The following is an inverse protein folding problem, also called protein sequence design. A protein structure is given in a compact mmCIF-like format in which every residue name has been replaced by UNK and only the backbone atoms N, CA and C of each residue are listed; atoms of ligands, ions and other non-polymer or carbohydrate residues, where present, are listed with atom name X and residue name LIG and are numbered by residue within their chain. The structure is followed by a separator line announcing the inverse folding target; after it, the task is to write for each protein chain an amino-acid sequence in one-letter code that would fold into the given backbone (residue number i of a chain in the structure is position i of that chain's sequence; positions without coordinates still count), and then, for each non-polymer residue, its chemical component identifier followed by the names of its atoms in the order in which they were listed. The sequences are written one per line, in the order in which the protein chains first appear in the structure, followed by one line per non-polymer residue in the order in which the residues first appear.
data_IF_548732140342
#
_entry.id   IF_548732140342
#
_cell.length_a   1.000
_cell.length_b   1.000
_cell.length_c   1.000
_cell.angle_alpha   90.00
_cell.angle_beta   90.00
_cell.angle_gamma   90.00
#
_symmetry.space_group_name_H-M   'P 1'
#
loop_
_entity.id
_entity.type
_entity.pdbx_description
1 polymer ?
#
# COMPACT_ATOMS: atom_id res chain seq x y z
N UNK A 1 2.22 8.25 -19.27
CA UNK A 1 2.81 8.85 -18.07
C UNK A 1 4.21 9.11 -17.89
N UNK A 2 4.74 10.66 -17.76
CA UNK A 2 5.82 10.48 -17.48
C UNK A 2 6.63 10.24 -16.30
N UNK A 3 7.35 9.14 -16.44
CA UNK A 3 7.96 8.39 -15.11
C UNK A 3 9.38 8.87 -14.40
N UNK A 4 9.18 10.48 -15.03
CA UNK A 4 10.59 10.63 -14.06
C UNK A 4 9.64 12.08 -13.13
N UNK A 5 8.26 12.44 -13.70
CA UNK A 5 7.27 12.92 -13.16
C UNK A 5 6.86 12.30 -11.96
N UNK A 6 6.66 10.80 -12.42
CA UNK A 6 5.81 10.21 -11.15
C UNK A 6 6.66 10.29 -9.50
N UNK A 7 8.60 9.87 -10.78
CA UNK A 7 9.53 10.05 -9.25
C UNK A 7 9.37 11.16 -8.50
N UNK A 8 8.82 12.61 -9.00
CA UNK A 8 8.75 13.97 -8.50
C UNK A 8 7.96 14.02 -7.46
N UNK A 9 6.65 12.87 -8.01
CA UNK A 9 5.65 13.03 -6.98
C UNK A 9 6.03 12.36 -5.98
N UNK A 10 6.61 11.41 -5.55
CA UNK A 10 6.80 10.55 -4.03
C UNK A 10 7.71 11.33 -3.68
N UNK A 11 8.52 12.02 -4.29
CA UNK A 11 9.85 13.04 -3.46
C UNK A 11 9.02 13.96 -2.92
N UNK A 12 7.66 14.53 -3.62
CA UNK A 12 6.44 16.05 -3.08
C UNK A 12 5.70 15.74 -2.36
N UNK A 13 5.01 14.59 -1.97
CA UNK A 13 4.08 13.87 -1.19
C UNK A 13 4.42 13.44 -0.02
N UNK A 14 3.61 14.17 0.90
CA UNK A 14 3.13 13.38 2.27
C UNK A 14 2.47 12.02 2.88
N UNK A 15 1.76 11.78 1.51
CA UNK A 15 1.16 10.58 1.54
C UNK A 15 0.55 10.13 0.44
N UNK A 16 0.62 8.99 -0.38
CA UNK A 16 0.15 8.40 -1.22
C UNK A 16 -1.05 7.55 -0.73
N UNK A 17 -2.30 7.82 -1.35
CA UNK A 17 -3.33 6.60 -0.96
C UNK A 17 -3.37 5.97 -2.70
N UNK A 18 -3.68 4.23 -2.55
CA UNK A 18 -3.78 3.69 -3.36
C UNK A 18 -4.98 2.96 -3.97
N UNK A 19 -5.75 3.70 -4.15
CA UNK A 19 -7.57 3.72 -4.48
C UNK A 19 -6.97 2.53 -5.72
N UNK A 20 -8.02 1.12 -5.51
CA UNK A 20 -7.51 -0.07 -6.39
C UNK A 20 -8.64 -1.23 -6.32
N UNK A 21 -9.16 -1.66 -7.06
CA UNK A 21 -9.59 -3.11 -6.82
C UNK A 21 -8.66 -3.87 -6.45
N UNK A 22 -9.51 -4.99 -5.44
CA UNK A 22 -8.53 -6.64 -5.70
C UNK A 22 -9.06 -7.44 -6.68
N UNK A 23 -7.62 -7.43 -7.42
CA UNK A 23 -7.79 -8.60 -8.46
C UNK A 23 -7.18 -9.49 -8.76
N UNK A 24 -7.66 -11.22 -8.58
CA UNK A 24 -6.51 -12.13 -8.55
C UNK A 24 -5.98 -11.92 -7.16
N UNK A 25 -6.40 -11.92 -6.38
CA UNK A 25 -5.36 -11.60 -4.51
C UNK A 25 -4.54 -10.28 -4.58
N UNK A 26 -4.55 -9.73 -5.77
CA UNK A 26 -3.22 -8.90 -5.91
C UNK A 26 -3.67 -7.11 -6.23
N UNK A 27 -3.17 -6.64 -6.66
CA UNK A 27 -3.26 -4.97 -7.29
C UNK A 27 -3.48 -5.87 -8.89
N UNK A 28 -4.09 -4.59 -9.49
CA UNK A 28 -4.13 -4.49 -10.80
C UNK A 28 -2.92 -4.71 -11.66
N UNK A 29 -2.61 -5.39 -12.86
CA UNK A 29 -1.06 -5.60 -13.27
C UNK A 29 -0.90 -4.39 -13.65
N UNK A 30 -1.42 -3.29 -14.17
CA UNK A 30 -1.32 -1.91 -14.33
C UNK A 30 -0.79 -0.92 -13.42
N UNK A 31 -1.16 -1.59 -11.91
CA UNK A 31 -0.51 -1.07 -10.88
C UNK A 31 0.70 -1.13 -10.50
N UNK A 32 1.03 -2.98 -10.85
CA UNK A 32 2.29 -3.75 -10.36
C UNK A 32 3.24 -2.94 -11.58
N UNK A 33 2.65 -3.16 -13.09
CA UNK A 33 3.41 -2.01 -13.91
C UNK A 33 4.25 -0.55 -13.42
N UNK A 34 3.33 -0.12 -12.86
CA UNK A 34 3.70 1.48 -12.53
C UNK A 34 4.57 1.31 -11.45
N UNK A 35 4.58 0.71 -10.34
CA UNK A 35 5.27 0.60 -9.41
C UNK A 35 6.47 0.02 -9.70
N UNK A 36 6.88 -1.25 -10.85
CA UNK A 36 8.45 -1.51 -11.39
C UNK A 36 8.85 -0.46 -12.15
N UNK A 37 7.94 0.93 -13.07
CA UNK A 37 8.65 1.67 -13.72
C UNK A 37 9.09 2.90 -13.13
N UNK A 38 8.38 3.29 -11.94
CA UNK A 38 8.66 4.18 -11.41
C UNK A 38 9.60 3.75 -9.83
N UNK A 39 9.43 3.01 -9.56
CA UNK A 39 10.05 2.38 -7.96
C UNK A 39 11.86 2.71 -8.68
N UNK A 40 12.03 1.70 -9.57
CA UNK A 40 13.26 1.08 -10.40
C UNK A 40 13.78 2.53 -10.85
N UNK A 41 12.98 3.49 -11.72
CA UNK A 41 13.73 4.74 -11.97
C UNK A 41 14.18 5.66 -10.72
N UNK A 42 13.29 5.40 -9.63
CA UNK A 42 13.32 6.07 -8.31
C UNK A 42 14.87 6.13 -7.71
N UNK A 43 15.65 4.85 -8.09
CA UNK A 43 17.20 4.73 -8.01
C UNK A 43 17.65 6.43 -7.63
N UNK A 44 17.98 6.85 -6.23
CA UNK A 44 18.74 7.90 -5.70
C UNK A 44 17.95 8.86 -5.54
N UNK A 45 16.49 9.09 -6.07
CA UNK A 45 15.67 10.04 -5.95
C UNK A 45 14.73 9.63 -4.57
N UNK A 46 14.69 8.20 -4.27
CA UNK A 46 13.81 7.44 -3.68
C UNK A 46 14.34 6.57 -2.34
N UNK A 47 15.68 6.10 -3.10
CA UNK A 47 16.78 5.32 -2.26
C UNK A 47 17.50 4.92 -2.93
N UNK A 48 18.63 5.31 -1.75
CA UNK A 48 20.27 5.10 -2.49
C UNK A 48 20.43 3.35 -2.20
N UNK A 49 20.36 2.88 -1.75
CA UNK A 49 20.55 1.19 -1.74
C UNK A 49 19.58 0.70 -1.03
N UNK A 50 19.78 -0.77 -1.19
CA UNK A 50 19.49 -1.37 -0.19
C UNK A 50 19.70 -1.64 1.34
N UNK A 51 20.16 -0.91 1.72
CA UNK A 51 20.93 -0.16 3.25
C UNK A 51 21.85 -1.08 3.65
N UNK A 52 22.15 -2.69 3.07
CA UNK A 52 22.90 -3.39 3.71
C UNK A 52 24.49 -2.44 3.71
N UNK A 53 25.23 -3.43 4.77
CA UNK A 53 26.90 -2.78 4.86
C UNK A 53 27.80 -3.95 4.18
N UNK A 54 28.49 -3.64 3.78
CA UNK A 54 29.75 -4.77 3.36
C UNK A 54 30.33 -5.75 4.38
N UNK A 55 30.17 -5.04 5.53
CA UNK A 55 30.57 -5.72 7.05
C UNK A 55 29.67 -6.59 7.59
N UNK A 56 28.29 -6.11 7.28
CA UNK A 56 27.41 -6.67 7.98
C UNK A 56 26.37 -6.98 6.80
N UNK A 57 26.62 -8.14 5.62
CA UNK A 57 26.06 -7.99 4.33
C UNK A 57 24.45 -8.68 4.84
N UNK A 58 24.22 -9.04 5.96
CA UNK A 58 22.74 -9.59 6.69
C UNK A 58 21.71 -8.62 7.40
N UNK A 59 22.65 -7.38 7.59
CA UNK A 59 22.00 -6.04 8.58
C UNK A 59 21.54 -4.93 7.48
N UNK A 60 20.72 -4.67 7.86
CA UNK A 60 19.83 -3.27 7.68
C UNK A 60 19.55 -3.35 6.23
N UNK A 61 18.98 -4.97 5.52
CA UNK A 61 17.84 -4.39 4.13
C UNK A 61 16.64 -4.18 4.44
N UNK A 62 16.71 -3.09 3.23
CA UNK A 62 15.54 -2.11 3.13
C UNK A 62 15.52 -1.14 4.10
N UNK A 63 16.79 -0.11 4.72
CA UNK A 63 16.81 0.66 5.44
C UNK A 63 17.18 1.95 4.48
N UNK A 64 17.55 1.91 2.99
CA UNK A 64 18.44 2.74 2.53
C UNK A 64 17.22 3.44 1.08
N UNK A 65 15.93 3.70 2.02
CA UNK A 65 14.74 4.52 1.63
C UNK A 65 15.08 6.15 1.78
N UNK A 66 14.71 7.19 1.03
CA UNK A 66 14.54 8.45 1.19
C UNK A 66 13.42 9.15 1.89
N UNK A 67 12.51 8.18 1.49
CA UNK A 67 10.88 8.79 1.54
C UNK A 67 10.88 9.06 3.85
N UNK A 68 11.32 8.72 4.53
CA UNK A 68 11.22 8.92 6.15
C UNK A 68 10.22 10.00 6.04
N UNK A 69 9.48 9.71 7.10
CA UNK A 69 7.95 10.01 7.51
C UNK A 69 7.06 10.25 6.55
N UNK A 70 7.11 10.10 5.17
CA UNK A 70 5.65 9.96 4.45
C UNK A 70 5.38 8.39 4.59
N UNK A 71 4.29 8.75 4.17
CA UNK A 71 3.20 7.78 4.46
C UNK A 71 2.50 6.98 3.20
N UNK A 72 2.66 6.01 3.22
CA UNK A 72 1.35 5.26 2.13
C UNK A 72 0.18 4.52 2.95
N UNK A 73 -1.12 4.16 2.02
CA UNK A 73 -2.08 3.80 2.63
C UNK A 73 -3.18 3.06 1.30
N UNK A 74 -3.32 1.51 1.60
CA UNK A 74 -4.26 1.03 0.43
C UNK A 74 -5.70 1.43 1.02
N UNK A 75 -6.52 1.80 0.18
CA UNK A 75 -7.88 2.06 0.05
C UNK A 75 -8.51 1.05 -1.87
N UNK A 76 -8.91 0.18 -0.50
CA UNK A 76 -9.82 -1.35 -1.64
C UNK A 76 -11.05 -1.31 -2.22
N UNK A 77 -11.11 -1.97 -3.07
CA UNK A 77 -12.72 -2.61 -3.13
C UNK A 77 -12.50 -3.77 -3.47
N UNK A 78 -13.21 -5.02 -2.89
CA UNK A 78 -13.20 -6.01 -2.97
C UNK A 78 -14.28 -7.20 -2.80
N UNK A 79 -14.90 -7.82 -3.89
CA UNK A 79 -15.77 -8.33 -3.80
C UNK A 79 -15.96 -9.42 -2.73
N UNK A 80 -15.01 -10.12 -2.36
CA UNK A 80 -15.36 -10.71 -1.15
C UNK A 80 -15.81 -10.08 -0.21
N UNK A 81 -16.52 -10.78 0.99
CA UNK A 81 -16.87 -10.38 2.13
C UNK A 81 -16.00 -10.18 3.42
N UNK A 82 -16.14 -9.57 4.15
CA UNK A 82 -15.32 -9.64 5.22
C UNK A 82 -14.54 -10.60 5.99
N UNK A 83 -15.82 -11.28 5.74
CA UNK A 83 -15.60 -12.95 6.71
C UNK A 83 -14.41 -13.64 5.76
N UNK A 84 -14.24 -14.18 5.05
CA UNK A 84 -13.44 -14.54 4.20
C UNK A 84 -11.83 -14.26 4.54
N UNK A 85 -11.86 -12.88 5.06
CA UNK A 85 -10.06 -12.71 5.10
C UNK A 85 -10.18 -12.67 6.85
N UNK A 86 -11.16 -12.43 7.83
CA UNK A 86 -10.77 -12.16 9.33
C UNK A 86 -11.36 -13.62 9.79
N UNK A 87 -11.69 -14.68 9.30
CA UNK A 87 -12.33 -15.64 9.98
C UNK A 87 -11.25 -16.59 9.43
N UNK A 88 -10.73 -17.24 10.94
CA UNK A 88 -9.84 -18.33 10.81
C UNK A 88 -10.86 -19.68 10.26
N UNK A 89 -10.06 -20.76 9.59
CA UNK A 89 -10.84 -21.35 8.29
C UNK A 89 -11.23 -20.91 7.00
N UNK A 90 -11.75 -19.68 6.77
CA UNK A 90 -11.89 -19.14 5.80
C UNK A 90 -10.70 -19.08 4.32
N UNK A 91 -11.45 -18.38 3.26
CA UNK A 91 -10.23 -18.51 2.27
C UNK A 91 -9.14 -17.85 2.55
N UNK A 92 -9.27 -16.57 2.97
CA UNK A 92 -7.61 -16.17 3.41
C UNK A 92 -7.03 -16.26 4.92
N UNK A 93 -7.95 -17.93 5.58
CA UNK A 93 -6.92 -17.92 7.34
C UNK A 93 -7.25 -16.73 7.97
N UNK A 94 -7.98 -16.64 7.82
CA UNK A 94 -8.21 -15.18 8.91
C UNK A 94 -7.50 -14.23 9.30
N UNK A 95 -6.19 -14.03 7.95
CA UNK A 95 -5.08 -13.30 8.32
C UNK A 95 -5.32 -11.95 7.98
N UNK A 96 -6.13 -11.71 7.71
CA UNK A 96 -6.90 -10.10 7.01
C UNK A 96 -6.10 -9.89 5.89
N UNK A 97 -6.37 -8.53 5.09
CA UNK A 97 -6.06 -7.90 4.30
C UNK A 97 -4.85 -7.41 3.56
N UNK A 98 -3.69 -6.92 5.01
CA UNK A 98 -2.47 -6.57 5.00
C UNK A 98 -1.49 -7.18 4.69
N UNK A 99 -1.90 -9.09 5.53
CA UNK A 99 -1.21 -9.98 4.64
C UNK A 99 -1.61 -10.75 3.43
N UNK A 100 -1.95 -10.64 3.04
CA UNK A 100 -2.02 -10.59 1.51
C UNK A 100 -1.25 -9.58 0.91
N UNK A 101 -1.45 -8.18 0.96
CA UNK A 101 -0.51 -6.99 0.38
C UNK A 101 0.89 -6.90 1.23
N UNK A 102 1.26 -7.64 1.80
CA UNK A 102 2.27 -7.55 2.71
C UNK A 102 3.31 -7.08 1.44
N UNK A 103 3.64 -7.95 0.11
CA UNK A 103 4.12 -7.96 -0.70
C UNK A 103 4.72 -5.82 -0.88
N UNK A 104 3.33 -5.20 -1.42
CA UNK A 104 3.11 -3.90 -1.66
C UNK A 104 3.49 -3.39 -0.38
N UNK A 105 3.58 -3.35 0.94
CA UNK A 105 3.37 -2.63 1.75
C UNK A 105 5.17 -2.74 1.96
N UNK A 106 6.12 -3.85 1.92
CA UNK A 106 7.48 -4.19 1.57
C UNK A 106 8.29 -3.33 0.67
N UNK A 107 7.49 -3.05 -0.25
CA UNK A 107 8.08 -2.16 -1.51
C UNK A 107 8.01 -0.98 -1.13
N UNK A 108 6.88 -0.02 -0.82
CA UNK A 108 7.17 0.98 -0.22
C UNK A 108 7.80 1.06 0.96
N UNK A 109 8.09 0.40 1.87
CA UNK A 109 8.58 0.39 3.30
C UNK A 109 10.46 0.76 2.59
N UNK A 110 10.19 -0.33 1.43
CA UNK A 110 11.77 0.00 1.25
C UNK A 110 12.20 1.18 0.77
N UNK A 111 11.27 2.26 0.36
CA UNK A 111 11.77 3.84 0.04
C UNK A 111 11.74 4.46 1.25
N UNK A 112 11.53 3.86 2.44
CA UNK A 112 11.41 4.70 4.01
C UNK A 112 9.74 5.25 3.81
N UNK A 113 9.02 4.93 3.28
CA UNK A 113 7.15 4.81 3.65
C UNK A 113 6.84 4.24 4.88
N UNK A 114 6.25 4.98 5.52
CA UNK A 114 5.00 3.93 6.69
C UNK A 114 3.70 3.70 6.38
N UNK A 115 3.27 2.29 6.51
CA UNK A 115 1.98 2.40 5.99
C UNK A 115 0.81 3.07 7.27
N UNK A 116 -0.28 3.23 6.78
CA UNK A 116 -1.45 3.76 7.50
C UNK A 116 -2.50 2.46 7.25
N UNK A 117 -3.11 2.53 8.21
CA UNK A 117 -4.49 1.23 8.58
C UNK A 117 -4.94 1.44 6.83
N UNK A 118 -5.21 0.07 6.37
CA UNK A 118 -5.77 -0.29 5.17
C UNK A 118 -7.38 0.10 5.06
N UNK A 119 -7.95 0.61 3.93
CA UNK A 119 -9.53 0.90 4.44
C UNK A 119 -9.90 -0.20 3.11
N UNK A 120 -10.94 -0.99 3.40
CA UNK A 120 -10.82 -1.83 2.39
C UNK A 120 -12.76 -1.71 2.64
N UNK A 121 -13.75 -1.61 1.18
CA UNK A 121 -15.15 -1.66 0.88
C UNK A 121 -15.31 -3.12 0.41
N UNK A 122 -15.50 -4.40 1.69
CA UNK A 122 -16.20 -5.82 0.65
C UNK A 122 -17.23 -5.90 0.40
N UNK A 123 -17.21 -6.88 -0.63
CA UNK A 123 -18.55 -7.21 -0.98
C UNK A 123 -19.16 -6.11 -2.18
N UNK A 124 -18.21 -5.95 -2.88
CA UNK A 124 -19.05 -4.40 -3.70
C UNK A 124 -19.44 -5.17 -4.72
N UNK A 125 -20.13 -5.91 -5.25
CA UNK A 125 -20.86 -7.03 -6.54
C UNK A 125 -21.84 -7.45 -5.40
N UNK A 126 -21.92 -8.18 -5.03
CA UNK A 126 -22.86 -8.83 -4.39
C UNK A 126 -24.07 -7.84 -3.55
N UNK A 127 -23.23 -7.53 -2.35
CA UNK A 127 -24.06 -6.91 -1.32
C UNK A 127 -22.95 -5.81 -1.20
N UNK A 128 -23.56 -4.57 -2.43
CA UNK A 128 -23.10 -3.46 -1.96
C UNK A 128 -23.75 -2.09 -0.90
N UNK A 129 -22.90 -1.60 -0.18
CA UNK A 129 -23.17 -0.96 0.78
C UNK A 129 -22.72 0.39 0.42
N UNK A 130 -22.81 1.51 -0.51
CA UNK A 130 -22.14 2.42 -1.17
C UNK A 130 -22.28 3.40 -0.22
N UNK A 131 -23.17 3.68 0.26
CA UNK A 131 -23.60 5.01 1.34
C UNK A 131 -22.74 5.10 2.37
N UNK A 132 -22.85 3.39 3.39
CA UNK A 132 -22.26 3.36 4.18
C UNK A 132 -20.73 3.30 3.89
N UNK A 133 -20.22 2.55 2.59
CA UNK A 133 -18.76 2.62 2.37
C UNK A 133 -18.11 4.06 1.98
N UNK A 134 -18.71 4.79 2.20
CA UNK A 134 -18.69 6.47 2.07
C UNK A 134 -18.42 6.80 3.15
N UNK A 135 -19.51 6.45 4.09
CA UNK A 135 -19.49 6.95 5.38
C UNK A 135 -18.27 6.72 6.21
N UNK A 136 -17.96 5.29 6.21
CA UNK A 136 -16.79 4.64 6.66
C UNK A 136 -15.47 5.10 6.21
N UNK A 137 -15.40 5.38 4.54
CA UNK A 137 -14.02 6.12 4.13
C UNK A 137 -13.89 7.52 5.31
N UNK A 138 -15.16 8.23 5.05
CA UNK A 138 -14.38 9.90 5.56
C UNK A 138 -14.20 9.32 6.74
N UNK A 139 -14.75 8.65 7.58
CA UNK A 139 -14.79 8.58 9.33
C UNK A 139 -12.89 7.96 8.94
N UNK A 140 -12.68 6.79 8.60
CA UNK A 140 -11.34 6.30 8.49
C UNK A 140 -10.64 7.55 7.80
N UNK A 141 -10.72 8.05 6.81
CA UNK A 141 -9.57 9.20 6.15
C UNK A 141 -9.31 10.51 7.54
N UNK A 142 -10.60 10.99 8.42
CA UNK A 142 -10.57 11.58 9.61
C UNK A 142 -9.64 11.33 10.83
N UNK A 143 -9.63 10.06 11.02
CA UNK A 143 -9.14 9.49 12.08
C UNK A 143 -7.23 9.03 11.41
N UNK A 144 -7.01 8.94 10.11
CA UNK A 144 -5.48 8.57 9.76
C UNK A 144 -5.07 9.79 9.39
N UNK A 145 -5.63 10.51 9.64
CA UNK A 145 -4.75 12.26 8.92
C UNK A 145 -5.58 13.15 9.01
N UNK A 146 -6.68 13.24 10.16
CA UNK A 146 -7.15 14.60 11.02
C UNK A 146 -6.31 14.53 12.23
N UNK A 147 -6.02 16.28 12.04
CA UNK A 147 -5.30 16.83 13.42
C UNK A 147 -5.81 16.15 14.79
N UNK A 148 -5.38 16.12 15.61
CA UNK A 148 -5.47 15.59 16.42
C UNK A 148 -5.64 16.77 17.33
#
# INVERSE_FOLDING_TARGET
YDIQQEVEKFQWMDAVIWQMPGWWMHEPWTVKKYIDEVFTAGSGPLYTSDGRHRVSPTEGYGTGGLLQGRKHMLSLTWNAPREAFTREGDFFEGRGVDALYMHFHKAHEFMGTTHLPTFVCYDVIKNPQVEQDFADYTAHLNEVFGRA
#
